data_IF_590289246645
#
_entry.id   IF_590289246645
#
_cell.length_a   1.000
_cell.length_b   1.000
_cell.length_c   1.000
_cell.angle_alpha   90.00
_cell.angle_beta   90.00
_cell.angle_gamma   90.00
#
_symmetry.space_group_name_H-M   'P 1'
#
loop_
_entity.id
_entity.type
_entity.pdbx_description
1 polymer ?
#
# COMPACT_ATOMS: atom_id res chain seq x y z
N UNK A 1 -52.63 6.67 -20.59
CA UNK A 1 -51.37 6.63 -20.54
C UNK A 1 -50.73 5.82 -21.58
N UNK A 2 -50.29 6.89 -22.00
CA UNK A 2 -49.38 6.96 -23.65
C UNK A 2 -47.73 6.41 -23.00
N UNK A 3 -47.86 5.55 -23.87
CA UNK A 3 -46.15 4.54 -22.97
C UNK A 3 -45.00 5.39 -23.84
N UNK A 4 -45.16 6.36 -24.44
CA UNK A 4 -44.08 7.58 -24.77
C UNK A 4 -43.82 8.50 -23.79
N UNK A 5 -45.06 8.75 -22.96
CA UNK A 5 -44.99 9.65 -21.96
C UNK A 5 -44.36 9.19 -20.50
N UNK A 6 -43.98 8.17 -20.36
CA UNK A 6 -43.70 7.22 -19.63
C UNK A 6 -41.98 7.44 -19.49
N UNK A 7 -41.60 6.76 -20.93
CA UNK A 7 -40.42 6.91 -21.27
C UNK A 7 -39.67 8.42 -20.73
N UNK A 8 -39.91 9.18 -21.32
CA UNK A 8 -39.99 10.60 -21.02
C UNK A 8 -39.57 11.13 -19.68
N UNK A 9 -40.71 10.77 -18.82
CA UNK A 9 -40.54 10.79 -17.19
C UNK A 9 -39.44 10.02 -16.50
N UNK A 10 -38.80 8.79 -17.40
CA UNK A 10 -37.93 8.17 -16.66
C UNK A 10 -36.34 8.47 -16.81
N UNK A 11 -36.37 9.12 -18.03
CA UNK A 11 -35.15 9.96 -18.73
C UNK A 11 -34.70 11.41 -17.60
N UNK A 12 -36.09 11.86 -17.14
CA UNK A 12 -35.61 13.07 -16.31
C UNK A 12 -35.23 13.22 -15.38
N UNK A 13 -36.00 11.84 -14.69
CA UNK A 13 -35.63 11.48 -12.68
C UNK A 13 -33.87 11.01 -12.92
N UNK A 14 -33.07 10.40 -14.18
CA UNK A 14 -31.60 10.11 -14.34
C UNK A 14 -30.98 11.30 -14.02
N UNK A 15 -31.18 12.51 -14.33
CA UNK A 15 -30.32 13.50 -14.32
C UNK A 15 -30.21 14.58 -12.99
N UNK A 16 -30.98 13.64 -11.70
CA UNK A 16 -30.55 14.44 -10.30
C UNK A 16 -30.13 13.51 -9.49
N UNK A 17 -29.40 12.80 -10.44
CA UNK A 17 -28.47 11.87 -8.93
C UNK A 17 -27.45 13.29 -8.55
N UNK A 18 -27.16 13.19 -7.83
CA UNK A 18 -26.12 14.19 -7.36
C UNK A 18 -24.99 13.69 -7.40
N UNK A 19 -24.08 13.70 -8.02
CA UNK A 19 -22.58 13.32 -8.39
C UNK A 19 -21.92 13.75 -6.95
N UNK A 20 -22.16 12.73 -6.58
CA UNK A 20 -21.09 12.69 -4.84
C UNK A 20 -19.43 12.68 -5.81
N UNK A 21 -18.87 13.95 -5.82
CA UNK A 21 -17.84 13.82 -5.86
C UNK A 21 -16.67 12.60 -5.28
N UNK A 22 -16.21 11.77 -5.97
CA UNK A 22 -15.70 10.71 -4.94
C UNK A 22 -13.95 11.58 -5.15
N UNK A 23 -13.54 12.19 -4.03
CA UNK A 23 -12.43 13.14 -3.80
C UNK A 23 -11.58 11.97 -3.51
N UNK A 24 -11.47 11.02 -4.74
CA UNK A 24 -10.08 10.01 -4.33
C UNK A 24 -8.78 11.42 -4.90
N UNK A 25 -7.74 11.13 -4.10
CA UNK A 25 -6.70 11.99 -3.75
C UNK A 25 -6.02 10.82 -4.91
N UNK A 26 -5.17 11.41 -5.79
CA UNK A 26 -4.20 11.11 -6.77
C UNK A 26 -2.94 11.42 -6.03
N UNK A 27 -2.60 10.20 -4.89
CA UNK A 27 -1.08 10.42 -4.17
C UNK A 27 -0.23 10.55 -5.08
N UNK A 28 0.03 10.13 -6.14
CA UNK A 28 0.98 10.01 -7.69
C UNK A 28 1.25 11.04 -8.13
N UNK A 29 -0.05 11.99 -8.50
CA UNK A 29 -0.07 13.76 -8.73
C UNK A 29 0.25 14.91 -7.61
N UNK A 30 -0.54 14.21 -6.69
CA UNK A 30 -0.23 14.91 -5.58
C UNK A 30 1.29 15.02 -4.43
N UNK A 31 1.69 13.97 -4.32
CA UNK A 31 2.82 13.81 -3.65
C UNK A 31 3.60 12.53 -4.28
N UNK A 32 4.39 13.59 -5.57
CA UNK A 32 5.08 13.00 -5.97
C UNK A 32 6.04 11.96 -5.86
N UNK A 33 6.90 13.00 -4.84
CA UNK A 33 8.21 13.11 -4.25
C UNK A 33 7.56 11.72 -3.02
N UNK A 34 7.05 11.05 -2.37
CA UNK A 34 6.58 10.15 -1.41
C UNK A 34 7.25 9.12 -1.98
N UNK A 35 6.69 8.89 -3.50
CA UNK A 35 7.17 8.08 -4.26
C UNK A 35 8.65 7.77 -4.56
N UNK A 36 9.45 8.34 -4.39
CA UNK A 36 10.98 8.78 -4.27
C UNK A 36 11.42 8.24 -3.48
N UNK A 37 10.74 8.05 -2.50
CA UNK A 37 11.25 8.08 -1.28
C UNK A 37 12.38 6.69 -0.84
N UNK A 38 13.58 6.84 -0.59
CA UNK A 38 14.70 6.00 -0.68
C UNK A 38 14.13 4.87 0.80
N UNK A 39 14.04 5.72 1.77
CA UNK A 39 13.68 5.26 3.20
C UNK A 39 12.26 5.48 3.69
N UNK A 40 11.87 4.71 4.23
CA UNK A 40 10.04 4.78 5.17
C UNK A 40 10.36 6.21 5.90
N UNK A 41 11.29 6.85 6.18
CA UNK A 41 11.13 8.30 6.76
C UNK A 41 10.72 9.36 5.61
N UNK A 42 11.41 8.88 4.76
CA UNK A 42 11.77 10.24 3.55
C UNK A 42 10.23 10.20 2.92
N UNK A 43 9.45 8.82 2.57
CA UNK A 43 7.96 8.41 2.18
C UNK A 43 6.93 9.14 3.15
N UNK A 44 6.99 8.97 4.77
CA UNK A 44 6.32 9.56 5.47
C UNK A 44 6.51 11.08 5.36
N UNK A 45 7.42 11.43 5.48
CA UNK A 45 7.85 12.89 5.49
C UNK A 45 7.30 13.67 4.57
N UNK A 46 7.26 13.11 2.87
CA UNK A 46 7.08 13.33 2.35
C UNK A 46 5.33 13.44 1.87
N UNK A 47 4.72 12.41 2.42
CA UNK A 47 3.08 12.07 2.47
C UNK A 47 2.47 13.02 3.77
N UNK A 48 3.19 12.86 4.65
CA UNK A 48 2.47 13.67 5.52
C UNK A 48 3.25 14.65 6.49
N UNK A 49 4.39 14.95 6.04
CA UNK A 49 4.93 15.56 7.00
C UNK A 49 6.06 15.52 7.91
N UNK A 50 6.14 15.96 9.03
CA UNK A 50 7.02 15.54 10.34
C UNK A 50 5.64 15.11 11.13
N UNK A 51 5.54 13.95 11.49
CA UNK A 51 4.78 13.03 12.23
C UNK A 51 5.24 12.83 13.36
N UNK A 52 4.30 12.02 14.29
CA UNK A 52 4.90 11.41 15.33
C UNK A 52 3.76 9.96 15.54
N UNK A 53 3.82 8.76 14.98
CA UNK A 53 2.82 8.10 15.45
C UNK A 53 2.25 7.13 16.08
N UNK A 54 1.27 6.90 16.91
CA UNK A 54 1.37 6.04 17.78
C UNK A 54 0.90 4.35 17.73
N UNK A 55 2.05 3.69 18.33
CA UNK A 55 1.97 2.38 17.71
C UNK A 55 1.13 1.66 18.72
N UNK A 56 -0.67 1.64 17.46
CA UNK A 56 -1.80 2.06 18.44
C UNK A 56 -2.71 1.13 17.10
N UNK A 57 -3.62 0.09 17.24
CA UNK A 57 -4.94 0.25 16.78
C UNK A 57 -4.96 -0.20 14.84
N UNK A 58 -3.34 -0.72 14.56
CA UNK A 58 -3.03 -1.30 13.49
C UNK A 58 -2.62 -2.86 13.39
N UNK A 59 -2.95 -3.34 12.38
CA UNK A 59 -2.23 -4.64 12.67
C UNK A 59 -2.11 -4.91 11.14
N UNK A 60 -1.04 -5.84 11.04
CA UNK A 60 -0.19 -6.23 9.53
C UNK A 60 -0.16 -7.78 9.97
N UNK A 61 -0.39 -8.31 9.20
CA UNK A 61 -0.63 -9.74 9.03
C UNK A 61 0.24 -9.85 7.39
N UNK A 62 0.94 -10.91 7.88
CA UNK A 62 2.39 -11.10 6.83
C UNK A 62 3.17 -12.71 7.19
N UNK A 63 3.60 -13.67 6.40
CA UNK A 63 4.18 -14.50 6.76
C UNK A 63 5.55 -13.97 7.56
N UNK A 64 6.28 -14.68 8.70
CA UNK A 64 7.41 -14.69 9.29
C UNK A 64 8.39 -14.76 8.32
N UNK A 65 8.61 -15.46 7.87
CA UNK A 65 9.46 -16.43 6.63
C UNK A 65 8.72 -16.17 5.26
N UNK A 66 9.31 -15.47 4.72
CA UNK A 66 9.03 -15.28 2.95
C UNK A 66 9.89 -16.38 2.45
N UNK A 67 9.06 -17.17 1.68
CA UNK A 67 10.46 -18.41 1.28
C UNK A 67 10.86 -17.87 -0.39
N UNK A 68 9.52 -17.13 -0.93
CA UNK A 68 10.03 -16.21 -2.19
C UNK A 68 9.22 -14.50 -1.63
N UNK A 69 10.65 -13.59 -1.60
CA UNK A 69 10.49 -12.37 -1.47
C UNK A 69 9.99 -11.47 -2.78
N UNK A 70 9.94 -12.55 -3.92
CA UNK A 70 9.38 -12.06 -5.01
C UNK A 70 7.67 -11.97 -4.85
N UNK A 71 6.76 -12.69 -4.08
CA UNK A 71 5.26 -12.94 -3.37
C UNK A 71 5.27 -12.78 -2.21
N UNK A 72 5.27 -11.86 -1.81
CA UNK A 72 5.10 -11.61 -0.20
C UNK A 72 3.54 -11.04 0.33
N UNK A 73 2.60 -11.84 0.72
CA UNK A 73 0.57 -11.41 0.79
C UNK A 73 1.50 -10.89 2.38
N UNK A 74 0.39 -9.65 2.15
CA UNK A 74 0.52 -8.59 3.04
C UNK A 74 -0.73 -8.55 3.49
N UNK A 75 -1.41 -8.82 4.47
CA UNK A 75 -2.90 -7.73 5.06
C UNK A 75 -2.84 -6.36 5.90
N UNK A 76 -3.35 -5.31 5.68
CA UNK A 76 -3.50 -4.35 6.75
C UNK A 76 -4.73 -4.31 7.46
N UNK A 77 -4.94 -4.01 8.24
CA UNK A 77 -6.77 -4.18 9.09
C UNK A 77 -6.24 -2.70 10.21
N UNK A 78 -7.27 -2.20 10.14
CA UNK A 78 -7.61 -1.20 10.90
C UNK A 78 -9.38 -1.04 11.62
N UNK A 79 -9.65 -0.08 12.84
CA UNK A 79 -10.76 -0.20 13.39
C UNK A 79 -10.82 1.28 13.62
N UNK A 80 -9.39 1.95 13.21
CA UNK A 80 -9.90 3.41 13.17
C UNK A 80 -10.01 4.33 11.96
N UNK A 81 -11.49 5.48 12.20
CA UNK A 81 -11.93 5.85 11.01
C UNK A 81 -10.90 7.07 10.50
N UNK A 82 -10.17 6.39 9.20
CA UNK A 82 -9.24 7.09 8.75
C UNK A 82 -9.68 8.03 7.64
N UNK A 83 -8.47 9.07 7.17
CA UNK A 83 -8.66 9.02 5.92
C UNK A 83 -7.66 8.39 5.02
N UNK A 84 -6.75 7.96 5.27
CA UNK A 84 -5.59 7.36 4.18
C UNK A 84 -5.06 6.24 5.07
N UNK A 85 -4.51 5.61 4.31
CA UNK A 85 -3.74 4.68 4.97
C UNK A 85 -2.27 4.02 3.93
N UNK A 86 -0.82 4.43 4.67
CA UNK A 86 -0.14 4.01 4.01
C UNK A 86 0.90 2.65 3.76
N UNK A 87 1.49 1.85 2.68
CA UNK A 87 2.30 0.86 3.41
C UNK A 87 3.38 1.15 3.03
N UNK A 88 4.40 0.95 3.78
CA UNK A 88 6.33 0.73 3.33
C UNK A 88 6.83 -0.41 3.72
N UNK A 89 8.26 0.08 3.17
CA UNK A 89 9.04 -1.20 3.52
C UNK A 89 10.50 -0.51 3.35
N UNK A 90 11.68 -1.36 4.11
CA UNK A 90 12.61 -0.70 3.81
C UNK A 90 14.02 -1.10 3.25
N UNK A 91 13.21 -1.90 2.16
CA UNK A 91 14.71 -2.93 1.54
C UNK A 91 14.63 -2.71 0.10
N UNK A 92 13.76 -2.26 -0.38
CA UNK A 92 13.66 -1.69 -2.15
C UNK A 92 14.34 -0.39 -2.16
N UNK A 93 14.94 -0.17 -3.59
CA UNK A 93 15.01 1.33 -3.53
C UNK A 93 14.46 2.36 -3.39
N UNK A 94 12.95 1.96 -3.22
CA UNK A 94 11.75 2.91 -3.35
C UNK A 94 10.85 2.24 -1.94
N UNK A 95 10.83 2.90 -0.91
CA UNK A 95 9.86 2.56 0.31
C UNK A 95 8.71 2.28 -0.26
N UNK A 96 7.46 3.36 -0.15
CA UNK A 96 6.75 3.31 -0.56
C UNK A 96 6.17 1.94 -1.35
N UNK A 97 5.03 1.41 -0.88
CA UNK A 97 4.21 0.21 -1.83
C UNK A 97 3.20 0.86 -2.10
N UNK A 98 2.23 1.39 -1.51
CA UNK A 98 1.15 2.01 -1.37
C UNK A 98 0.53 2.90 -0.85
N UNK A 99 -0.62 3.29 -0.95
CA UNK A 99 -1.87 4.60 -0.33
C UNK A 99 -2.53 4.06 -0.71
N UNK A 100 -3.96 4.28 0.24
CA UNK A 100 -5.14 4.06 0.16
C UNK A 100 -5.57 5.24 0.66
N UNK A 101 -6.87 5.97 -0.03
CA UNK A 101 -7.73 6.74 0.34
C UNK A 101 -9.27 6.02 1.01
N UNK A 102 -9.42 6.43 2.22
CA UNK A 102 -10.42 5.92 2.82
C UNK A 102 -11.85 6.89 2.60
N UNK A 103 -12.67 6.39 2.22
CA UNK A 103 -13.76 7.29 2.07
C UNK A 103 -14.61 7.01 3.04
N UNK A 104 -15.73 7.42 3.00
CA UNK A 104 -16.31 8.00 4.50
C UNK A 104 -17.12 6.38 4.83
N UNK A 105 -17.38 6.31 6.03
CA UNK A 105 -17.64 4.77 6.49
C UNK A 105 -16.60 3.67 5.89
N UNK A 106 -15.71 3.79 5.03
CA UNK A 106 -14.57 3.23 4.73
C UNK A 106 -14.34 1.83 5.90
N UNK A 107 -13.59 0.61 5.74
CA UNK A 107 -13.36 -0.15 6.13
C UNK A 107 -11.86 -0.26 5.50
N UNK A 108 -10.87 -0.60 6.54
CA UNK A 108 -9.47 -0.77 6.66
C UNK A 108 -9.52 -2.53 6.52
N UNK A 109 -9.34 -3.27 5.47
CA UNK A 109 -9.00 -4.76 5.24
C UNK A 109 -8.43 -4.72 4.18
N UNK A 110 -7.53 -4.69 3.89
CA UNK A 110 -6.70 -4.27 2.61
C UNK A 110 -5.34 -5.77 2.11
N UNK A 111 -5.75 -6.51 1.32
CA UNK A 111 -4.70 -7.47 0.74
C UNK A 111 -4.26 -7.16 -0.37
N UNK A 112 -2.69 -7.12 0.07
CA UNK A 112 -1.32 -6.78 -1.06
C UNK A 112 -0.67 -7.97 -1.31
N UNK A 113 -0.21 -8.28 -2.64
CA UNK A 113 0.91 -9.24 -2.74
C UNK A 113 2.37 -8.02 -3.23
N UNK A 114 3.35 -8.13 -2.43
CA UNK A 114 4.12 -6.98 -2.17
C UNK A 114 5.84 -7.70 -2.83
N UNK A 115 6.79 -7.41 -3.11
CA UNK A 115 8.09 -7.84 -3.10
C UNK A 115 9.17 -7.19 -1.99
N UNK A 116 10.14 -7.94 -1.62
CA UNK A 116 11.61 -7.30 -0.75
C UNK A 116 12.81 -8.08 -1.07
N UNK A 117 13.25 -7.48 -1.64
CA UNK A 117 14.77 -7.80 -1.55
C UNK A 117 15.54 -8.84 -0.44
N UNK A 118 15.26 -8.50 0.42
CA UNK A 118 15.91 -8.85 1.62
C UNK A 118 14.86 -8.93 2.57
N UNK A 119 15.26 -9.48 3.65
CA UNK A 119 14.49 -9.62 4.93
C UNK A 119 14.85 -8.16 5.62
N UNK A 120 13.57 -7.48 6.12
CA UNK A 120 13.07 -6.40 6.88
C UNK A 120 12.66 -5.76 7.53
N UNK A 121 11.55 -4.79 7.35
CA UNK A 121 10.71 -4.79 7.89
C UNK A 121 9.13 -4.04 7.14
N UNK A 122 8.00 -4.27 7.32
CA UNK A 122 6.81 -3.47 6.34
C UNK A 122 6.64 -2.57 7.88
N UNK A 123 6.14 -1.54 7.26
CA UNK A 123 5.54 -0.08 8.02
C UNK A 123 4.29 0.36 7.28
N UNK A 124 2.89 -0.08 8.71
CA UNK A 124 1.48 0.49 8.00
C UNK A 124 1.41 1.79 8.64
N UNK A 125 1.29 3.33 8.28
CA UNK A 125 0.99 4.06 8.53
C UNK A 125 -0.64 4.45 7.99
N UNK A 126 -1.29 4.59 9.21
CA UNK A 126 -2.72 5.11 9.39
C UNK A 126 -3.21 6.54 9.45
N UNK A 127 -3.46 7.22 8.95
CA UNK A 127 -4.31 8.45 9.30
C UNK A 127 -5.60 8.62 9.55
N UNK A 128 -5.50 9.10 10.85
CA UNK A 128 -6.91 9.17 11.53
C UNK A 128 -7.95 10.29 11.11
N UNK A 129 -8.86 9.98 11.02
CA UNK A 129 -10.05 11.66 11.12
C UNK A 129 -9.86 12.27 12.19
N UNK A 130 -9.53 11.62 13.44
CA UNK A 130 -9.24 12.57 14.69
C UNK A 130 -7.95 13.42 14.06
N UNK A 131 -7.19 13.22 13.39
CA UNK A 131 -5.76 14.26 13.05
C UNK A 131 -4.79 13.39 14.07
N UNK A 132 -4.44 12.28 14.47
CA UNK A 132 -3.64 11.61 14.56
C UNK A 132 -2.93 10.21 13.65
N UNK A 133 -1.74 10.10 13.79
CA UNK A 133 -1.45 9.14 12.89
C UNK A 133 -1.04 7.50 13.91
N UNK A 134 -1.35 7.05 13.61
CA UNK A 134 -1.18 5.25 13.78
C UNK A 134 -0.49 4.46 13.08
N UNK A 135 0.55 3.59 13.80
CA UNK A 135 1.45 2.59 12.98
C UNK A 135 1.54 1.45 13.27
N UNK A 136 2.32 0.91 12.59
CA UNK A 136 2.80 -0.91 12.85
C UNK A 136 3.98 -1.12 12.26
N UNK A 137 4.64 -1.72 12.74
CA UNK A 137 5.98 -2.26 12.08
C UNK A 137 6.21 -3.84 12.28
N UNK A 138 6.47 -4.51 11.21
CA UNK A 138 6.54 -5.67 11.20
C UNK A 138 7.92 -6.21 10.68
N UNK A 139 8.59 -7.00 11.39
CA UNK A 139 10.00 -7.71 10.49
C UNK A 139 9.53 -8.64 10.03
N UNK A 140 10.16 -9.08 8.66
CA UNK A 140 9.87 -10.15 7.85
C UNK A 140 11.33 -10.69 6.95
N UNK A 141 11.44 -12.15 8.10
CA UNK A 141 12.61 -12.69 6.87
C UNK A 141 12.35 -13.30 5.43
N UNK A 142 13.30 -12.96 4.74
CA UNK A 142 12.76 -13.77 3.15
C UNK A 142 14.29 -14.60 2.97
N UNK A 143 14.32 -15.86 2.60
CA UNK A 143 14.83 -16.57 2.41
C UNK A 143 15.71 -16.00 1.17
N UNK A 144 16.88 -16.74 1.35
CA UNK A 144 17.81 -16.45 -0.09
C UNK A 144 17.47 -17.19 -1.21
N UNK A 145 16.52 -16.45 -2.03
CA UNK A 145 16.61 -17.21 -3.32
C UNK A 145 15.17 -16.27 -3.70
N UNK A 146 14.50 -15.74 -3.26
CA UNK A 146 13.47 -14.73 -3.67
C UNK A 146 13.70 -13.37 -4.64
N UNK A 147 13.75 -13.02 -5.63
CA UNK A 147 13.74 -12.30 -6.53
C UNK A 147 14.82 -11.85 -7.59
N UNK A 148 15.63 -12.99 -7.13
CA UNK A 148 17.30 -12.35 -7.57
C UNK A 148 17.62 -13.79 -8.53
N UNK A 149 17.28 -14.61 -7.94
CA UNK A 149 17.92 -16.04 -8.30
C UNK A 149 18.16 -16.15 -9.52
N UNK A 150 17.85 -15.45 -11.06
CA UNK A 150 18.00 -15.75 -12.24
C UNK A 150 19.17 -14.93 -13.04
N UNK A 151 20.15 -14.33 -12.38
CA UNK A 151 21.25 -13.93 -12.51
C UNK A 151 22.72 -13.81 -12.03
N UNK A 152 22.94 -14.72 -10.91
CA UNK A 152 23.81 -15.21 -10.38
C UNK A 152 23.78 -17.21 -10.38
N UNK A 153 24.41 -17.10 -11.46
CA UNK A 153 25.04 -18.74 -12.24
C UNK A 153 26.56 -18.08 -12.23
N UNK A 154 27.29 -18.34 -11.21
CA UNK A 154 28.91 -18.01 -11.54
C UNK A 154 28.92 -19.61 -12.30
N UNK A 155 29.09 -19.18 -13.75
CA UNK A 155 30.26 -20.28 -14.48
C UNK A 155 30.92 -20.96 -14.13
N UNK A 156 30.91 -22.08 -13.40
CA UNK A 156 31.77 -23.06 -13.20
C UNK A 156 32.61 -23.06 -14.42
N UNK A 157 33.83 -22.56 -14.12
CA UNK A 157 35.31 -23.07 -15.08
C UNK A 157 35.47 -24.21 -13.98
N UNK A 158 35.30 -25.51 -14.83
CA UNK A 158 36.48 -26.86 -14.94
C UNK A 158 37.68 -26.24 -15.30
N UNK A 159 38.50 -26.20 -14.13
CA UNK A 159 39.99 -25.72 -14.67
C UNK A 159 40.33 -27.22 -14.82
N UNK A 160 40.50 -28.30 -15.85
CA UNK A 160 41.21 -29.55 -15.83
C UNK A 160 42.63 -29.18 -15.62
N UNK A 161 43.18 -29.79 -14.71
CA UNK A 161 44.36 -30.20 -14.47
C UNK A 161 44.49 -31.66 -15.22
N UNK A 162 45.63 -31.41 -16.40
CA UNK A 162 46.30 -32.22 -16.24
C UNK A 162 47.79 -32.30 -15.65
#
# INVERSE_FOLDING_TARGET
MDRRKFLGLGLAALAVVPMTKLNAIDFRKEKPDAWQGATPADAIKALYGDIKPEEKGVKIKAPKLAENGGKIPVVVKSDIDAKSVALLQDTNPRSLVAVWTIPEGGIIDFSITMKMKKSGKITAIVEGKDGKFYSKVLPIEVSKGGCGGWFSSPSQIFVDKK
#
